data_IF_849287285625
#
_entry.id   IF_849287285625
#
_cell.length_a   1.000
_cell.length_b   1.000
_cell.length_c   1.000
_cell.angle_alpha   90.00
_cell.angle_beta   90.00
_cell.angle_gamma   90.00
#
_symmetry.space_group_name_H-M   'P 1'
#
loop_
_entity.id
_entity.type
_entity.pdbx_description
1 polymer ?
#
# COMPACT_ATOMS: atom_id res chain seq x y z
N UNK A 1 -2.30 -19.35 -6.89
CA UNK A 1 -3.72 -18.19 -7.46
C UNK A 1 -4.03 -17.51 -6.25
N UNK A 2 -4.00 -17.97 -4.96
CA UNK A 2 -4.70 -17.18 -3.75
C UNK A 2 -3.46 -15.87 -3.91
N UNK A 3 -1.98 -16.04 -4.20
CA UNK A 3 -1.18 -14.74 -4.06
C UNK A 3 -1.64 -14.12 -4.82
N UNK A 4 -1.51 -14.50 -6.29
CA UNK A 4 -2.13 -13.25 -7.15
C UNK A 4 -3.52 -12.50 -6.74
N UNK A 5 -4.59 -12.72 -6.43
CA UNK A 5 -5.48 -12.30 -5.58
C UNK A 5 -5.34 -11.18 -4.55
N UNK A 6 -4.44 -11.67 -3.58
CA UNK A 6 -4.15 -11.14 -2.67
C UNK A 6 -3.28 -9.47 -2.85
N UNK A 7 -2.01 -9.90 -3.84
CA UNK A 7 -1.82 -9.00 -4.24
C UNK A 7 -2.05 -7.44 -5.25
N UNK A 8 -3.10 -8.44 -6.41
CA UNK A 8 -3.96 -8.20 -6.69
C UNK A 8 -5.17 -6.80 -5.82
N UNK A 9 -5.56 -7.58 -4.91
CA UNK A 9 -6.14 -6.38 -3.86
C UNK A 9 -5.07 -5.56 -2.97
N UNK A 10 -3.70 -5.86 -3.10
CA UNK A 10 -3.13 -5.14 -2.20
C UNK A 10 -2.71 -3.67 -3.29
N UNK A 11 -2.52 -3.97 -4.69
CA UNK A 11 -2.69 -3.52 -5.42
C UNK A 11 -4.02 -2.41 -5.36
N UNK A 12 -4.72 -2.50 -5.05
CA UNK A 12 -6.02 -2.28 -6.25
C UNK A 12 -6.23 -1.30 -4.58
N UNK A 13 -5.98 -1.87 -2.84
CA UNK A 13 -6.09 -0.77 -2.30
C UNK A 13 -4.94 0.61 -1.87
N UNK A 14 -3.85 -0.11 -2.89
CA UNK A 14 -3.05 0.82 -2.66
C UNK A 14 -3.30 2.33 -3.78
N UNK A 15 -4.09 1.70 -4.65
CA UNK A 15 -4.55 2.64 -5.99
C UNK A 15 -5.33 3.57 -5.60
N UNK A 16 -6.72 2.87 -5.25
CA UNK A 16 -7.42 3.67 -4.09
C UNK A 16 -6.98 4.63 -3.21
N UNK A 17 -6.24 4.72 -2.04
CA UNK A 17 -5.24 5.19 -1.44
C UNK A 17 -4.82 6.24 -2.19
N UNK A 18 -3.78 6.28 -3.12
CA UNK A 18 -3.09 7.27 -3.90
C UNK A 18 -4.41 8.30 -4.86
N UNK A 19 -5.29 7.61 -5.37
CA UNK A 19 -6.25 8.43 -6.27
C UNK A 19 -6.82 9.37 -5.26
N UNK A 20 -7.53 8.52 -3.98
CA UNK A 20 -8.11 9.51 -2.53
C UNK A 20 -7.31 10.75 -1.98
N UNK A 21 -6.07 10.26 -2.23
CA UNK A 21 -5.14 11.29 -1.59
C UNK A 21 -5.08 12.64 -2.57
N UNK A 22 -5.16 11.90 -3.60
CA UNK A 22 -4.24 13.19 -5.30
C UNK A 22 -6.11 14.10 -5.11
N UNK A 23 -7.21 13.07 -5.09
CA UNK A 23 -7.98 14.12 -5.44
C UNK A 23 -9.09 14.64 -4.13
N UNK A 24 -8.21 14.43 -3.17
CA UNK A 24 -8.59 14.92 -1.54
C UNK A 24 -9.41 16.23 -1.66
N UNK A 25 -9.27 17.23 -2.51
CA UNK A 25 -9.64 18.76 -2.32
C UNK A 25 -11.12 18.06 -2.92
N UNK A 26 -11.19 17.51 -3.87
CA UNK A 26 -12.55 17.31 -4.65
C UNK A 26 -13.60 16.48 -3.98
N UNK A 27 -13.16 15.41 -3.47
CA UNK A 27 -14.02 14.42 -2.80
C UNK A 27 -14.59 14.58 -1.29
N UNK A 28 -13.18 15.43 -0.41
CA UNK A 28 -13.32 15.82 0.48
C UNK A 28 -13.31 16.92 1.31
N UNK A 29 -13.34 17.94 0.21
CA UNK A 29 -12.79 19.60 0.61
C UNK A 29 -11.77 20.12 1.27
N UNK A 30 -10.60 18.38 1.60
CA UNK A 30 -9.24 19.05 2.25
C UNK A 30 -8.54 19.85 1.72
N UNK A 31 -8.48 20.76 2.00
CA UNK A 31 -7.47 21.87 1.87
C UNK A 31 -5.56 21.33 2.46
N UNK A 32 -4.57 22.12 0.97
CA UNK A 32 -3.46 21.60 1.39
C UNK A 32 -3.25 22.91 2.51
N UNK A 33 -2.53 22.17 3.59
CA UNK A 33 -2.16 23.40 4.68
C UNK A 33 -2.92 23.53 6.25
N UNK A 34 -4.31 22.92 5.76
CA UNK A 34 -5.39 22.71 7.10
C UNK A 34 -5.07 21.57 7.89
N UNK A 35 -3.91 21.64 9.17
CA UNK A 35 -3.46 20.85 9.46
C UNK A 35 -4.31 19.66 10.45
N UNK A 36 -5.53 20.11 10.48
CA UNK A 36 -6.69 19.74 11.12
C UNK A 36 -7.83 18.51 10.31
N UNK A 37 -7.94 18.92 8.93
CA UNK A 37 -8.64 18.46 7.82
C UNK A 37 -7.29 17.33 7.15
N UNK A 38 -6.16 17.54 7.09
CA UNK A 38 -5.29 16.72 6.46
C UNK A 38 -5.06 15.61 7.41
N UNK A 39 -4.63 15.93 8.85
CA UNK A 39 -4.56 14.86 9.93
C UNK A 39 -5.59 13.93 9.82
N UNK A 40 -6.88 14.22 9.89
CA UNK A 40 -8.39 13.40 9.84
C UNK A 40 -8.17 12.65 8.92
N UNK A 41 -8.00 13.41 7.60
CA UNK A 41 -8.06 12.59 6.18
C UNK A 41 -7.37 11.15 5.82
N UNK A 42 -5.73 11.25 6.82
CA UNK A 42 -4.12 10.81 7.08
C UNK A 42 -4.95 9.33 7.51
N UNK A 43 -5.79 9.50 9.08
CA UNK A 43 -5.60 9.04 10.52
C UNK A 43 -6.96 8.04 9.54
N UNK A 44 -8.05 8.94 8.75
CA UNK A 44 -9.35 7.57 8.88
C UNK A 44 -9.30 6.99 7.37
N UNK A 45 -8.49 7.90 6.13
CA UNK A 45 -8.72 6.98 4.67
C UNK A 45 -7.40 6.98 4.16
N UNK A 46 -6.14 7.20 4.38
CA UNK A 46 -5.42 7.14 4.06
C UNK A 46 -4.23 6.00 4.48
N UNK A 47 -3.63 6.56 5.59
CA UNK A 47 -3.13 5.69 6.22
C UNK A 47 -3.73 3.62 6.30
N UNK A 48 -5.10 3.68 6.87
CA UNK A 48 -5.77 2.21 6.92
C UNK A 48 -5.63 1.91 5.50
N UNK A 49 -5.39 2.47 4.59
CA UNK A 49 -5.97 1.80 2.67
C UNK A 49 -4.35 1.47 2.54
N UNK A 50 -3.38 2.24 2.93
CA UNK A 50 -1.97 1.69 2.60
C UNK A 50 -1.79 0.84 3.53
N UNK A 51 -1.69 0.92 4.53
CA UNK A 51 -1.76 -0.17 5.23
C UNK A 51 -2.16 -1.70 5.30
N UNK A 52 -3.16 -2.13 5.36
CA UNK A 52 -4.13 -2.81 4.34
C UNK A 52 -3.13 -3.30 3.16
N UNK A 53 -2.52 -2.17 2.42
CA UNK A 53 -2.07 -3.20 1.50
C UNK A 53 -0.48 -3.62 1.60
N UNK A 54 0.11 -2.87 2.53
CA UNK A 54 1.35 -3.67 3.00
C UNK A 54 0.88 -4.68 4.25
N UNK A 55 0.24 -4.77 4.79
CA UNK A 55 -0.15 -5.91 5.26
C UNK A 55 -0.47 -7.15 4.13
N UNK A 56 -0.93 -6.89 3.21
CA UNK A 56 -1.35 -8.52 2.24
C UNK A 56 -0.50 -8.61 1.19
N UNK A 57 0.59 -7.85 1.27
CA UNK A 57 2.21 -7.46 0.51
C UNK A 57 2.83 -8.58 0.94
N UNK A 58 2.78 -8.54 2.83
CA UNK A 58 3.63 -8.98 4.01
C UNK A 58 2.91 -11.09 3.91
N UNK A 59 1.59 -10.95 3.66
CA UNK A 59 1.12 -12.07 3.74
C UNK A 59 1.61 -13.14 2.88
N UNK A 60 1.63 -11.90 1.48
CA UNK A 60 2.12 -13.35 0.02
C UNK A 60 3.47 -13.09 -0.05
N UNK A 61 4.35 -12.14 0.87
CA UNK A 61 5.98 -12.71 1.29
C UNK A 61 5.98 -14.03 2.07
N UNK A 62 5.59 -14.11 3.15
CA UNK A 62 5.14 -15.23 3.76
C UNK A 62 4.60 -16.57 3.44
N UNK A 63 3.67 -16.49 2.42
CA UNK A 63 3.20 -17.86 1.69
C UNK A 63 4.09 -17.97 0.62
N UNK A 64 4.75 -17.01 0.38
CA UNK A 64 5.48 -17.56 -0.76
C UNK A 64 7.03 -17.79 -0.25
N UNK A 65 7.35 -17.62 0.42
CA UNK A 65 8.68 -18.28 1.40
C UNK A 65 8.48 -18.96 2.08
N UNK A 66 7.43 -19.79 2.86
CA UNK A 66 7.05 -20.89 3.07
C UNK A 66 7.04 -22.05 2.65
N UNK A 67 6.51 -22.03 1.09
CA UNK A 67 6.12 -22.82 -0.17
C UNK A 67 7.13 -22.78 -1.33
N UNK A 68 8.24 -21.89 -0.60
CA UNK A 68 9.23 -21.56 -1.87
C UNK A 68 9.74 -22.90 -2.78
N UNK A 69 9.59 -24.22 -1.77
CA UNK A 69 9.84 -25.30 -2.70
C UNK A 69 9.53 -26.09 -3.39
N UNK A 70 7.36 -25.93 -2.97
CA UNK A 70 6.62 -26.65 -3.56
C UNK A 70 5.90 -26.08 -4.91
N UNK A 71 6.39 -25.15 -5.33
CA UNK A 71 6.54 -24.66 -6.55
C UNK A 71 7.21 -24.36 -7.55
N UNK A 72 6.65 -25.30 -8.47
CA UNK A 72 7.38 -25.27 -10.11
C UNK A 72 8.05 -24.18 -10.53
N UNK A 73 6.89 -23.40 -11.07
CA UNK A 73 6.61 -22.32 -12.07
C UNK A 73 7.12 -21.00 -11.20
N UNK A 74 8.44 -20.84 -11.59
CA UNK A 74 9.47 -19.50 -10.85
C UNK A 74 8.47 -18.70 -11.26
N UNK A 75 7.92 -18.04 -12.49
CA UNK A 75 7.47 -16.38 -12.25
C UNK A 75 6.07 -16.60 -11.55
N UNK A 76 5.25 -17.25 -11.12
CA UNK A 76 4.56 -17.59 -10.00
C UNK A 76 4.64 -16.80 -8.51
N UNK A 77 6.23 -17.01 -8.43
CA UNK A 77 6.81 -16.43 -7.16
C UNK A 77 7.74 -14.97 -7.33
N UNK A 78 8.18 -15.06 -8.38
CA UNK A 78 8.62 -13.70 -8.77
C UNK A 78 7.89 -12.24 -8.93
N UNK A 79 7.43 -12.45 -9.29
CA UNK A 79 5.91 -11.09 -9.87
C UNK A 79 5.35 -10.70 -8.75
N UNK A 80 5.10 -11.53 -7.62
CA UNK A 80 4.24 -11.40 -6.38
C UNK A 80 5.29 -10.49 -5.72
N UNK A 81 6.62 -11.17 -5.53
CA UNK A 81 7.47 -10.82 -4.94
C UNK A 81 8.07 -9.46 -5.35
N UNK A 82 8.10 -9.16 -6.26
CA UNK A 82 8.88 -7.68 -6.81
C UNK A 82 7.84 -6.71 -6.12
N UNK A 83 6.50 -7.32 -6.54
CA UNK A 83 5.41 -5.84 -6.38
C UNK A 83 4.68 -5.77 -4.91
N UNK A 84 5.35 -6.99 -3.98
CA UNK A 84 5.32 -6.58 -3.07
C UNK A 84 5.95 -6.12 -2.17
N UNK A 85 7.48 -6.33 -2.86
CA UNK A 85 8.71 -5.25 -2.23
C UNK A 85 8.45 -3.57 -2.65
N UNK A 86 8.21 -3.73 -3.80
CA UNK A 86 7.59 -1.78 -4.53
C UNK A 86 6.43 -1.49 -3.29
N UNK A 87 5.28 -2.11 -3.40
CA UNK A 87 4.49 -1.44 -2.36
C UNK A 87 5.06 -0.79 -1.05
N UNK A 88 5.86 -2.02 -0.39
CA UNK A 88 6.57 -2.04 0.76
C UNK A 88 7.59 -0.58 1.12
N UNK A 89 8.20 -0.10 0.01
CA UNK A 89 9.39 0.53 -0.53
C UNK A 89 8.57 1.61 -0.41
N UNK A 90 7.35 1.99 -1.55
CA UNK A 90 6.21 2.83 -1.89
C UNK A 90 5.67 3.50 -0.14
N UNK A 91 5.13 2.15 0.48
CA UNK A 91 4.72 2.72 2.09
C UNK A 91 6.19 3.50 2.77
N UNK A 92 7.21 2.69 2.77
CA UNK A 92 8.56 3.14 3.60
C UNK A 92 8.95 4.82 3.27
N UNK A 93 8.59 4.95 1.85
CA UNK A 93 8.25 6.51 1.12
C UNK A 93 7.66 7.75 1.41
N UNK A 94 6.08 6.76 1.83
CA UNK A 94 5.22 7.80 1.85
C UNK A 94 5.52 8.37 3.27
N UNK A 95 5.47 7.27 4.09
CA UNK A 95 5.68 7.48 6.10
C UNK A 95 6.78 8.39 5.83
N UNK A 96 7.74 8.30 5.56
CA UNK A 96 9.41 9.69 5.47
C UNK A 96 8.67 10.37 4.82
N UNK A 97 7.95 10.65 3.87
CA UNK A 97 7.29 12.22 3.14
C UNK A 97 6.17 12.46 4.38
N UNK A 98 5.40 11.81 4.66
CA UNK A 98 4.32 12.71 6.01
C UNK A 98 4.67 13.35 7.08
N UNK A 99 6.19 12.55 7.64
CA UNK A 99 6.56 12.99 8.77
C UNK A 99 8.09 13.91 8.53
N UNK A 100 8.49 14.18 6.92
CA UNK A 100 9.46 15.41 6.98
C UNK A 100 8.64 16.56 6.54
N UNK A 101 7.52 16.73 6.44
CA UNK A 101 7.04 17.87 5.83
C UNK A 101 6.55 18.70 7.18
N UNK A 102 7.27 18.39 8.14
CA UNK A 102 6.43 18.90 9.74
C UNK A 102 7.84 20.12 10.08
N UNK A 103 8.72 20.14 9.18
CA UNK A 103 10.06 21.20 9.49
C UNK A 103 9.59 22.84 8.49
#
# INVERSE_FOLDING_TARGET
>A
MIDIILIGVAILSLLIALILNYYRFQFFGVHEGDAANNFSFNVSIFIPLVLLSVLLSLIVNYRISTNWKMRTILWMKLIPLIISCLIILLFIFQIIRIFRVSE
#
